data_IF_915520563061
#
_entry.id   IF_915520563061
#
_cell.length_a   1.000
_cell.length_b   1.000
_cell.length_c   1.000
_cell.angle_alpha   90.00
_cell.angle_beta   90.00
_cell.angle_gamma   90.00
#
_symmetry.space_group_name_H-M   'P 1'
#
loop_
_entity.id
_entity.type
_entity.pdbx_description
1 polymer ?
#
# COMPACT_ATOMS: atom_id res chain seq x y z
N UNK A 1 11.78 8.31 -35.91
CA UNK A 1 11.37 7.32 -35.34
C UNK A 1 10.51 8.50 -33.94
N UNK A 2 9.33 7.53 -33.94
CA UNK A 2 8.43 8.58 -33.48
C UNK A 2 8.67 8.42 -31.70
N UNK A 3 9.97 9.70 -31.53
CA UNK A 3 10.02 10.11 -29.55
C UNK A 3 8.77 9.61 -28.27
N UNK A 4 7.39 10.29 -28.95
CA UNK A 4 6.24 9.82 -27.96
C UNK A 4 6.10 8.47 -28.07
N UNK A 5 6.22 7.75 -29.13
CA UNK A 5 6.32 5.96 -28.96
C UNK A 5 6.78 5.56 -27.95
N UNK A 6 8.44 5.53 -28.10
CA UNK A 6 9.51 5.44 -27.60
C UNK A 6 9.56 5.58 -25.88
N UNK A 7 8.96 6.84 -25.69
CA UNK A 7 8.50 7.04 -24.40
C UNK A 7 7.50 6.59 -23.63
N UNK A 8 6.57 6.17 -24.43
CA UNK A 8 5.34 5.52 -23.89
C UNK A 8 5.68 4.22 -23.61
N UNK A 9 6.52 3.46 -24.44
CA UNK A 9 7.09 2.26 -24.02
C UNK A 9 7.65 1.84 -22.76
N UNK A 10 8.82 3.22 -22.58
CA UNK A 10 9.47 2.76 -21.57
C UNK A 10 8.48 3.40 -19.96
N UNK A 11 7.27 4.36 -19.95
CA UNK A 11 6.67 4.33 -18.90
C UNK A 11 5.85 2.85 -18.44
N UNK A 12 5.66 2.39 -19.31
CA UNK A 12 5.08 1.41 -19.39
C UNK A 12 5.93 0.01 -18.85
N UNK A 13 7.24 0.28 -19.16
CA UNK A 13 7.89 -0.74 -18.66
C UNK A 13 8.67 -0.25 -17.30
N UNK A 14 8.67 1.13 -16.74
CA UNK A 14 8.79 1.25 -15.48
C UNK A 14 7.85 1.18 -14.62
N UNK A 15 6.35 1.46 -14.73
CA UNK A 15 5.42 0.83 -14.44
C UNK A 15 5.18 -0.34 -13.98
N UNK A 16 5.28 -1.24 -14.91
CA UNK A 16 5.23 -3.15 -14.23
C UNK A 16 6.82 -3.03 -13.67
N UNK A 17 7.38 -2.49 -13.99
CA UNK A 17 8.89 -2.95 -12.65
C UNK A 17 8.51 -2.20 -11.19
N UNK A 18 8.21 -1.13 -11.16
CA UNK A 18 7.59 -0.48 -10.00
C UNK A 18 6.92 -1.53 -9.19
N UNK A 19 5.38 -2.11 -10.16
CA UNK A 19 4.58 -3.22 -9.78
C UNK A 19 5.02 -4.38 -8.67
N UNK A 20 6.43 -5.10 -9.59
CA UNK A 20 7.20 -6.13 -9.09
C UNK A 20 8.36 -5.79 -7.85
N UNK A 21 8.33 -4.41 -7.40
CA UNK A 21 8.96 -4.55 -6.59
C UNK A 21 8.39 -3.62 -5.25
N UNK A 22 7.02 -3.39 -5.33
CA UNK A 22 6.23 -3.52 -4.77
C UNK A 22 5.72 -4.70 -4.30
N UNK A 23 5.48 -5.69 -5.13
CA UNK A 23 5.30 -6.92 -4.54
C UNK A 23 6.29 -7.60 -3.94
N UNK A 24 8.02 -7.84 -3.88
CA UNK A 24 8.73 -8.22 -3.03
C UNK A 24 8.90 -7.46 -1.95
N UNK A 25 8.50 -5.91 -2.18
CA UNK A 25 8.34 -5.19 -0.51
C UNK A 25 7.43 -5.76 0.58
N UNK A 26 5.80 -6.37 -0.30
CA UNK A 26 4.92 -6.86 0.34
C UNK A 26 5.46 -8.28 0.70
N UNK A 27 5.56 -8.96 0.13
CA UNK A 27 6.39 -10.31 0.54
C UNK A 27 7.78 -10.66 1.84
N UNK A 28 8.70 -9.04 1.93
CA UNK A 28 9.02 -9.45 2.97
C UNK A 28 8.66 -8.40 4.08
N UNK A 29 7.59 -7.70 4.45
CA UNK A 29 6.97 -6.96 5.17
C UNK A 29 5.54 -7.72 5.69
N UNK A 30 4.94 -8.60 4.89
CA UNK A 30 3.89 -9.09 5.16
C UNK A 30 4.22 -10.36 6.27
N UNK A 31 3.70 -10.37 7.37
CA UNK A 31 3.52 -11.41 8.59
C UNK A 31 2.89 -12.74 8.95
N UNK A 32 2.07 -12.45 8.26
CA UNK A 32 0.37 -13.61 8.64
C UNK A 32 0.48 -14.27 7.52
N UNK A 33 0.40 -13.75 6.40
CA UNK A 33 0.22 -14.87 5.20
C UNK A 33 1.34 -16.18 5.05
N UNK A 34 1.16 -16.94 4.82
CA UNK A 34 2.36 -18.14 4.79
C UNK A 34 2.91 -17.51 3.47
N UNK A 35 4.41 -17.78 3.60
CA UNK A 35 5.74 -17.14 2.57
C UNK A 35 5.13 -18.07 1.44
N UNK A 36 5.13 -19.80 1.45
CA UNK A 36 4.94 -20.50 0.52
C UNK A 36 3.93 -20.16 -0.47
N UNK A 37 2.71 -19.60 0.58
CA UNK A 37 1.44 -19.41 -0.09
C UNK A 37 1.68 -17.93 -1.40
N UNK A 38 2.45 -16.98 -0.71
CA UNK A 38 2.60 -16.01 -1.30
C UNK A 38 3.43 -16.26 -3.04
N UNK A 39 4.26 -16.82 -2.68
CA UNK A 39 5.35 -17.33 -3.56
C UNK A 39 4.33 -17.83 -4.32
N UNK A 40 4.13 -19.71 -4.54
CA UNK A 40 2.96 -20.40 -5.14
C UNK A 40 2.22 -19.23 -5.71
N UNK A 41 1.29 -18.68 -5.35
CA UNK A 41 0.52 -17.27 -5.51
C UNK A 41 1.02 -16.22 -6.58
N UNK A 42 2.13 -16.14 -6.32
CA UNK A 42 3.06 -15.44 -7.42
C UNK A 42 3.73 -15.94 -8.92
N UNK A 43 3.60 -17.21 -8.78
CA UNK A 43 3.83 -18.10 -10.01
C UNK A 43 2.76 -18.83 -10.55
N UNK A 44 1.68 -19.03 -9.49
CA UNK A 44 0.37 -19.39 -10.21
C UNK A 44 -0.42 -18.66 -11.39
N UNK A 45 -0.76 -20.15 -11.94
CA UNK A 45 -1.22 -19.57 -13.94
C UNK A 45 -3.05 -19.88 -13.43
N UNK A 46 -4.03 -19.57 -14.29
CA UNK A 46 -5.23 -19.81 -13.72
C UNK A 46 -5.74 -21.27 -14.41
N UNK A 47 -6.30 -21.36 -12.92
CA UNK A 47 -6.40 -22.75 -12.75
C UNK A 47 -5.55 -23.67 -11.84
N UNK A 48 -4.47 -23.19 -11.42
CA UNK A 48 -3.79 -24.04 -10.39
C UNK A 48 -4.28 -23.96 -9.19
N UNK A 49 -4.59 -25.19 -8.67
CA UNK A 49 -4.88 -25.50 -7.46
C UNK A 49 -3.73 -25.07 -6.54
N UNK A 50 -3.54 -23.79 -5.68
CA UNK A 50 -2.78 -23.62 -4.50
C UNK A 50 -3.06 -24.66 -3.26
N UNK A 51 -1.31 -25.12 -3.16
CA UNK A 51 -1.60 -26.08 -2.13
C UNK A 51 -1.88 -25.19 -0.55
N UNK A 52 -2.11 -26.12 0.43
CA UNK A 52 -2.67 -25.41 1.85
C UNK A 52 -1.13 -24.74 2.65
N UNK A 53 -1.88 -24.16 3.45
CA UNK A 53 -0.75 -22.97 4.10
C UNK A 53 0.91 -24.23 4.73
N UNK A 54 1.92 -24.03 3.70
CA UNK A 54 3.02 -25.13 4.99
C UNK A 54 2.95 -23.87 6.38
N UNK A 55 3.10 -25.22 7.14
CA UNK A 55 3.06 -24.43 8.60
C UNK A 55 4.57 -24.22 8.95
N UNK A 56 5.43 -24.09 8.76
CA UNK A 56 6.74 -23.87 9.33
C UNK A 56 7.56 -22.70 8.86
N UNK A 57 6.95 -22.27 8.07
CA UNK A 57 7.49 -20.73 7.78
C UNK A 57 7.48 -19.51 8.54
N UNK A 58 8.06 -18.56 8.49
CA UNK A 58 8.34 -17.70 9.75
C UNK A 58 6.92 -17.35 9.95
N UNK A 59 6.31 -16.72 9.12
CA UNK A 59 4.70 -16.35 9.37
C UNK A 59 3.47 -16.94 9.30
N UNK A 60 3.95 -18.33 9.38
CA UNK A 60 2.62 -19.78 9.92
C UNK A 60 3.13 -19.98 11.30
N UNK A 61 4.55 -20.07 11.69
CA UNK A 61 4.82 -19.90 13.28
C UNK A 61 4.48 -19.14 13.74
N UNK A 62 4.26 -17.64 13.30
CA UNK A 62 4.17 -16.46 14.38
C UNK A 62 2.36 -17.01 14.62
N UNK A 63 1.76 -16.82 12.80
CA UNK A 63 0.14 -17.07 13.45
C UNK A 63 -0.23 -17.77 14.43
N UNK A 64 0.82 -19.04 14.19
CA UNK A 64 0.41 -20.28 15.64
C UNK A 64 0.83 -19.24 16.95
N UNK A 65 1.85 -18.55 17.07
CA UNK A 65 2.11 -18.52 18.27
C UNK A 65 1.37 -17.17 19.14
N UNK A 66 0.73 -16.11 18.33
CA UNK A 66 -0.30 -15.14 18.70
C UNK A 66 -1.65 -15.83 18.85
N UNK A 67 -2.04 -16.53 18.17
CA UNK A 67 -3.70 -17.25 17.68
C UNK A 67 -3.95 -16.41 17.14
N UNK A 68 -3.49 -15.78 15.67
CA UNK A 68 -3.87 -14.85 14.98
C UNK A 68 -5.26 -15.70 14.52
N UNK A 69 -6.50 -14.74 14.00
CA UNK A 69 -7.43 -15.04 13.31
C UNK A 69 -7.89 -13.76 12.11
N UNK A 70 -8.03 -14.15 11.01
CA UNK A 70 -8.36 -13.60 10.23
C UNK A 70 -9.73 -12.95 10.38
N UNK A 71 -9.48 -11.54 10.04
CA UNK A 71 -10.70 -10.60 10.18
C UNK A 71 -11.15 -9.62 9.06
N UNK A 72 -12.16 -9.67 8.59
CA UNK A 72 -12.81 -8.61 7.56
C UNK A 72 -12.68 -7.37 7.95
N UNK A 73 -11.37 -6.77 7.17
CA UNK A 73 -11.34 -5.15 7.43
C UNK A 73 -12.07 -4.69 5.97
N UNK A 74 -13.12 -4.93 5.47
CA UNK A 74 -13.73 -3.90 4.63
C UNK A 74 -14.08 -2.96 4.87
N UNK A 75 -14.36 -2.88 6.17
CA UNK A 75 -14.53 -1.35 6.26
C UNK A 75 -13.01 -0.35 6.76
N UNK A 76 -12.51 -0.78 7.40
CA UNK A 76 -11.65 -0.62 7.56
C UNK A 76 -10.76 0.49 6.36
N UNK A 77 -10.88 -0.94 5.24
CA UNK A 77 -10.09 -0.66 3.51
C UNK A 77 -10.88 0.60 2.79
N UNK A 78 -12.08 0.82 3.53
CA UNK A 78 -13.02 1.81 2.48
C UNK A 78 -12.36 3.26 3.56
N UNK A 79 -12.40 3.26 4.43
CA UNK A 79 -12.09 4.07 4.91
C UNK A 79 -10.63 4.90 4.88
N UNK A 80 -9.55 4.00 4.84
CA UNK A 80 -7.83 3.94 4.23
C UNK A 80 -8.29 4.80 2.93
N UNK A 81 -8.76 4.14 1.72
CA UNK A 81 -9.15 4.94 0.92
C UNK A 81 -9.59 6.59 0.93
N UNK A 82 -10.60 6.70 1.92
CA UNK A 82 -11.43 8.34 2.52
C UNK A 82 -10.16 8.91 3.14
N UNK A 83 -9.62 8.40 3.39
CA UNK A 83 -8.18 9.12 4.10
C UNK A 83 -7.19 9.19 2.88
N UNK A 84 -6.64 8.25 2.42
CA UNK A 84 -5.79 8.73 0.99
C UNK A 84 -6.31 9.75 0.09
N UNK A 85 -7.78 10.04 -0.02
CA UNK A 85 -8.14 10.91 -1.16
C UNK A 85 -8.08 12.36 -0.14
N UNK A 86 -9.03 12.42 1.01
CA UNK A 86 -8.45 13.25 1.48
C UNK A 86 -7.12 13.99 2.14
N UNK A 87 -6.31 13.08 2.03
CA UNK A 87 -4.90 13.91 2.61
C UNK A 87 -4.12 14.55 1.08
N UNK A 88 -4.05 13.21 -0.11
CA UNK A 88 -3.58 13.89 -1.57
C UNK A 88 -4.28 15.34 -1.79
N UNK A 89 -5.43 15.12 -1.76
CA UNK A 89 -6.38 16.55 -1.60
C UNK A 89 -5.58 17.62 -1.46
N UNK A 90 -5.43 17.26 0.57
CA UNK A 90 -5.15 18.43 1.31
C UNK A 90 -3.72 18.40 0.86
N UNK A 91 -2.54 18.30 0.72
CA UNK A 91 -1.14 18.22 0.04
C UNK A 91 -0.81 18.67 -1.15
N UNK A 92 -1.68 18.21 -2.14
CA UNK A 92 -1.71 18.61 -3.01
C UNK A 92 -2.24 20.65 -3.39
N UNK A 93 -2.82 21.28 -2.75
CA UNK A 93 -3.30 22.33 -2.57
C UNK A 93 -1.99 23.42 -2.04
N UNK A 94 -1.22 22.38 -1.71
CA UNK A 94 0.03 23.27 -1.02
C UNK A 94 1.46 22.90 -1.84
N UNK A 95 1.29 21.89 -2.80
CA UNK A 95 2.02 21.15 -4.05
C UNK A 95 3.05 20.58 -3.23
N UNK A 96 2.33 19.81 -2.06
CA UNK A 96 3.15 18.52 -1.40
C UNK A 96 3.44 17.15 -2.10
N UNK A 97 3.99 16.48 -2.11
CA UNK A 97 3.89 15.24 -2.20
C UNK A 97 3.14 14.38 -0.84
N UNK A 98 2.68 13.27 -1.43
CA UNK A 98 1.69 12.26 -0.10
C UNK A 98 2.65 11.36 -0.07
N UNK A 99 3.10 11.05 1.32
CA UNK A 99 4.07 9.89 1.75
C UNK A 99 2.86 8.90 2.55
N UNK A 100 3.40 7.73 2.64
CA UNK A 100 3.14 6.66 3.50
C UNK A 100 2.63 6.93 4.83
N UNK A 101 3.49 7.80 5.41
CA UNK A 101 3.61 8.33 6.57
C UNK A 101 2.44 9.32 7.10
N UNK A 102 2.00 10.58 5.78
CA UNK A 102 0.82 11.45 6.26
C UNK A 102 -0.75 10.91 5.98
N UNK A 103 -0.65 9.33 5.46
CA UNK A 103 -1.63 8.57 5.66
C UNK A 103 -1.83 8.17 6.76
N UNK A 104 -1.15 7.14 7.25
CA UNK A 104 -0.94 6.53 8.53
C UNK A 104 -1.31 7.52 9.78
N UNK A 105 -0.73 8.83 9.52
CA UNK A 105 -0.94 9.90 10.78
C UNK A 105 -2.24 10.36 10.31
N UNK A 106 -2.93 10.23 9.67
CA UNK A 106 -3.86 10.51 9.70
C UNK A 106 -5.54 9.38 9.92
N UNK A 107 -5.17 8.39 9.41
CA UNK A 107 -5.42 6.96 9.63
C UNK A 107 -5.70 6.77 11.18
N UNK A 108 -4.78 6.66 12.03
CA UNK A 108 -4.39 6.18 13.34
C UNK A 108 -4.48 7.25 14.22
N UNK A 109 -5.11 9.03 13.86
CA UNK A 109 -5.00 9.85 14.24
C UNK A 109 -3.75 10.20 15.01
N UNK A 110 -2.20 10.01 14.86
CA UNK A 110 -1.25 9.74 15.47
C UNK A 110 -0.91 11.47 15.68
N UNK A 111 -0.08 11.87 16.54
CA UNK A 111 0.05 12.84 16.69
C UNK A 111 1.40 13.27 16.60
N UNK A 112 1.51 13.65 15.49
CA UNK A 112 2.92 14.09 14.61
C UNK A 112 2.75 15.22 14.35
N UNK A 113 3.68 16.16 13.97
CA UNK A 113 3.96 17.09 13.81
C UNK A 113 3.62 18.10 12.71
N UNK A 114 2.87 17.43 11.54
CA UNK A 114 2.12 17.76 10.35
C UNK A 114 1.29 18.52 10.50
N UNK A 115 0.77 19.42 11.37
CA UNK A 115 -0.63 20.46 11.75
C UNK A 115 -1.04 20.25 10.57
N UNK A 116 -0.98 20.60 9.10
CA UNK A 116 -1.80 20.91 7.89
C UNK A 116 -2.69 19.86 7.89
N UNK A 117 -2.58 18.56 8.42
CA UNK A 117 -2.97 17.15 8.44
C UNK A 117 -4.33 16.73 9.34
N UNK A 118 -3.63 17.37 10.61
CA UNK A 118 -4.39 17.55 11.53
C UNK A 118 -6.00 18.53 11.58
N UNK A 119 -5.91 19.49 10.69
CA UNK A 119 -6.99 20.04 10.04
C UNK A 119 -7.96 19.60 9.30
N UNK A 120 -7.42 18.45 9.01
CA UNK A 120 -8.57 17.74 8.00
C UNK A 120 -9.90 16.97 9.10
N UNK A 121 -10.75 17.15 8.85
CA UNK A 121 -12.26 16.55 9.61
C UNK A 121 -12.47 15.48 10.15
N UNK A 122 -11.87 14.52 8.82
CA UNK A 122 -11.95 12.93 9.15
C UNK A 122 -10.57 12.47 9.93
N UNK A 123 -9.51 13.35 10.36
CA UNK A 123 -8.71 13.13 11.49
C UNK A 123 -9.74 13.08 13.08
N UNK A 124 -10.57 14.03 12.73
CA UNK A 124 -11.39 13.64 14.62
C UNK A 124 -12.37 13.32 14.51
N UNK A 125 -13.01 12.23 13.36
CA UNK A 125 -13.72 11.13 13.09
C UNK A 125 -13.67 10.01 14.25
N UNK A 126 -13.88 10.00 14.79
CA UNK A 126 -14.59 8.78 15.86
C UNK A 126 -15.04 7.55 15.30
N UNK A 127 -14.56 6.15 15.15
CA UNK A 127 -15.10 5.45 14.85
C UNK A 127 -14.56 3.77 14.94
N UNK A 128 -15.08 2.84 15.11
CA UNK A 128 -14.77 1.84 15.63
C UNK A 128 -13.63 1.30 14.09
N UNK A 129 -12.32 1.18 14.91
CA UNK A 129 -11.64 0.57 13.84
C UNK A 129 -10.82 -0.81 14.27
N UNK A 130 -10.78 -1.91 12.92
CA UNK A 130 -10.26 -3.19 13.51
C UNK A 130 -8.52 -3.01 13.59
N UNK A 131 -8.30 -2.25 12.70
CA UNK A 131 -6.75 -1.25 12.21
C UNK A 131 -6.35 -0.47 13.15
N UNK A 132 -6.66 -0.75 14.71
CA UNK A 132 -6.38 0.87 15.57
C UNK A 132 -4.63 0.54 15.50
N UNK A 133 -3.91 -0.25 15.40
CA UNK A 133 -2.44 -0.06 15.58
C UNK A 133 -2.15 0.08 14.20
N UNK A 134 -0.92 0.97 14.40
CA UNK A 134 0.28 2.03 13.39
C UNK A 134 0.25 0.65 12.16
N UNK A 135 1.10 -0.14 12.81
CA UNK A 135 1.34 -1.56 12.31
C UNK A 135 0.10 -2.12 11.58
N UNK A 136 -0.58 -2.39 11.87
CA UNK A 136 -1.78 -2.84 10.65
C UNK A 136 -2.30 -2.22 9.97
N UNK A 137 -2.29 -0.81 9.98
CA UNK A 137 -2.88 0.30 9.27
C UNK A 137 -1.59 0.79 8.38
N UNK A 138 -0.35 0.32 8.48
CA UNK A 138 0.33 0.01 7.33
C UNK A 138 0.65 -1.19 6.69
N UNK A 139 0.18 -2.58 6.93
CA UNK A 139 -0.19 -3.70 6.20
C UNK A 139 -1.04 -3.38 5.50
N UNK A 140 -2.04 -2.65 5.87
CA UNK A 140 -3.96 -2.36 5.03
C UNK A 140 -3.49 -1.55 3.97
N UNK A 141 -2.26 -0.43 4.25
CA UNK A 141 -2.21 0.52 3.11
C UNK A 141 -1.22 -0.57 2.19
N UNK A 142 -0.30 -1.16 2.76
CA UNK A 142 0.72 -1.94 1.55
C UNK A 142 -0.09 -2.95 0.59
N UNK A 143 -1.35 -4.00 1.72
CA UNK A 143 -1.66 -4.33 0.99
C UNK A 143 -2.63 -3.65 -0.66
N UNK A 144 -3.51 -2.32 -0.14
CA UNK A 144 -3.79 -1.42 -1.34
C UNK A 144 -2.95 -1.23 -2.59
N UNK A 145 -1.98 -0.73 -2.04
CA UNK A 145 -0.42 -0.63 -3.19
C UNK A 145 -0.19 -1.91 -3.84
N UNK A 146 0.17 -2.79 -3.58
CA UNK A 146 0.54 -4.27 -3.75
C UNK A 146 -1.03 -5.07 -4.56
N UNK A 147 -2.05 -4.66 -4.32
CA UNK A 147 -3.47 -5.06 -5.09
C UNK A 147 -3.95 -4.36 -6.31
N UNK A 148 -2.81 -2.93 -6.59
CA UNK A 148 -3.22 -2.05 -7.27
C UNK A 148 -4.08 -1.17 -7.05
N UNK A 149 -4.75 -0.79 -5.86
CA UNK A 149 -5.86 0.10 -5.71
C UNK A 149 -5.41 1.62 -4.90
N UNK A 150 -4.54 1.52 -4.59
CA UNK A 150 -3.38 2.95 -4.19
C UNK A 150 -2.49 2.97 -5.69
N UNK A 151 -2.74 4.30 -6.44
CA UNK A 151 -1.18 4.36 -7.09
C UNK A 151 -0.31 5.17 -6.43
N UNK A 152 0.48 4.46 -7.07
CA UNK A 152 2.03 5.10 -6.17
C UNK A 152 3.27 5.18 -7.48
N UNK A 153 3.86 6.20 -7.12
CA UNK A 153 4.72 6.71 -8.18
C UNK A 153 6.20 6.95 -7.08
N UNK A 154 7.44 6.14 -8.06
CA UNK A 154 8.91 5.82 -7.26
C UNK A 154 9.65 6.92 -8.19
N UNK A 155 10.28 8.28 -7.50
CA UNK A 155 10.59 9.79 -7.97
C UNK A 155 12.31 9.10 -7.80
N UNK A 156 13.47 8.59 -8.96
CA UNK A 156 14.61 8.53 -8.39
C UNK A 156 15.23 10.23 -9.14
N UNK A 157 16.04 10.34 -7.76
CA UNK A 157 16.54 12.06 -8.16
C UNK A 157 17.99 11.83 -7.72
N UNK A 158 18.96 12.44 -8.23
CA UNK A 158 20.42 13.49 -7.50
C UNK A 158 20.48 14.21 -6.81
N UNK A 159 20.56 14.16 -5.41
CA UNK A 159 20.68 15.25 -4.47
C UNK A 159 21.84 16.61 -5.07
N UNK A 160 22.53 15.99 -5.38
CA UNK A 160 23.91 16.49 -5.58
C UNK A 160 23.86 16.46 -6.82
N UNK A 161 24.40 17.39 -8.36
CA UNK A 161 24.38 16.77 -9.40
C UNK A 161 25.87 16.14 -10.10
N UNK A 162 27.01 16.24 -8.96
CA UNK A 162 28.40 15.27 -8.78
C UNK A 162 28.44 14.53 -7.80
N UNK A 163 26.89 14.21 -7.46
CA UNK A 163 26.75 13.06 -6.24
C UNK A 163 26.71 11.73 -6.69
N UNK A 164 27.76 10.66 -6.35
CA UNK A 164 27.26 8.89 -6.82
C UNK A 164 26.26 8.55 -6.08
N UNK A 165 25.67 9.15 -4.95
CA UNK A 165 24.30 9.03 -4.62
C UNK A 165 22.99 9.10 -4.90
N UNK A 166 22.36 7.95 -5.91
CA UNK A 166 20.92 8.02 -5.85
C UNK A 166 20.11 8.15 -4.85
N UNK A 167 19.05 9.37 -4.74
CA UNK A 167 17.70 9.04 -3.55
C UNK A 167 16.37 9.00 -3.99
N UNK A 168 15.44 8.13 -3.35
CA UNK A 168 14.26 7.76 -3.41
C UNK A 168 13.38 8.24 -2.85
N UNK A 169 12.26 8.61 -3.77
CA UNK A 169 10.85 9.20 -3.15
C UNK A 169 9.81 8.57 -3.47
N UNK A 170 8.99 7.82 -2.46
CA UNK A 170 8.31 7.24 -2.87
C UNK A 170 6.61 7.79 -2.32
N UNK A 171 6.07 8.33 -3.38
CA UNK A 171 4.74 9.24 -3.02
C UNK A 171 3.50 8.65 -4.00
N UNK A 172 1.96 8.77 -2.93
CA UNK A 172 0.95 8.19 -3.40
C UNK A 172 0.30 9.50 -3.99
N UNK A 173 -0.12 8.89 -5.18
CA UNK A 173 -0.99 10.26 -5.88
C UNK A 173 -2.22 9.99 -6.00
N UNK A 174 -2.50 8.60 -6.07
CA UNK A 174 -4.38 8.58 -6.17
C UNK A 174 -4.72 7.31 -5.79
N UNK A 175 -6.19 6.92 -6.12
CA UNK A 175 -6.61 5.55 -6.21
C UNK A 175 -7.50 5.29 -7.38
N UNK A 176 -7.54 4.37 -7.46
CA UNK A 176 -8.15 3.97 -8.88
C UNK A 176 -9.38 4.03 -8.77
N UNK A 177 -10.13 4.44 -10.09
CA UNK A 177 -11.41 4.90 -10.44
C UNK A 177 -12.24 3.75 -10.07
N UNK A 178 -13.69 3.89 -9.17
CA UNK A 178 -14.66 3.08 -8.97
C UNK A 178 -13.57 2.20 -7.52
N UNK A 179 -13.03 2.31 -6.75
CA UNK A 179 -12.36 1.73 -5.85
C UNK A 179 -13.69 1.41 -4.91
N UNK A 180 -14.46 1.86 -4.51
CA UNK A 180 -15.32 1.72 -3.67
C UNK A 180 -15.83 -0.27 -4.06
N UNK A 181 -16.76 0.24 -5.26
CA UNK A 181 -16.86 -1.21 -6.03
C UNK A 181 -15.62 -2.03 -6.11
N UNK A 182 -14.70 -1.90 -6.33
CA UNK A 182 -12.91 -3.10 -6.20
C UNK A 182 -13.36 -3.51 -4.77
N UNK A 183 -13.20 -2.43 -4.33
CA UNK A 183 -13.17 -2.89 -2.65
C UNK A 183 -14.76 -3.99 -2.61
N UNK A 184 -15.59 -3.39 -2.47
CA UNK A 184 -16.57 -4.42 -1.90
C UNK A 184 -17.07 -5.74 -2.52
N UNK A 185 -16.30 -6.25 -3.96
CA UNK A 185 -16.23 -7.06 -4.54
C UNK A 185 -14.70 -8.27 -4.47
N UNK A 186 -13.80 -7.65 -3.38
CA UNK A 186 -12.33 -7.77 -3.40
C UNK A 186 -12.76 -8.71 -1.94
N UNK A 187 -12.14 -10.34 -1.63
CA UNK A 187 -11.74 -10.16 -0.13
C UNK A 187 -10.90 -9.54 0.61
N UNK A 188 -10.89 -9.20 1.29
CA UNK A 188 -10.08 -8.68 2.87
C UNK A 188 -10.06 -8.66 4.06
N UNK A 189 -9.63 -9.91 3.92
CA UNK A 189 -9.31 -10.72 5.40
C UNK A 189 -8.02 -10.30 5.63
N UNK A 190 -7.15 -9.43 6.28
CA UNK A 190 -6.32 -9.90 7.17
C UNK A 190 -6.34 -10.64 8.18
#
# INVERSE_FOLDING_TARGET
MDDSFEANKRQEYLAKICEKIFKVVHFCEEQYICREQMLAKYFAWNGDILSPPYTHCDNCLRVQAELAHKVDVRTDTIKMVEVIKKVINKLNENGKLTTQKDIIQVYCQLKYDNEELTSLKIYYETRKKFVQIKIYAQHLLDWLIVRGVVKVKINLYWPNPNGNTLQTNIHIFGVVEGVNAIVMKKNWEM
#
